data_IF_649405780869
#
_entry.id   IF_649405780869
#
_cell.length_a   1.000
_cell.length_b   1.000
_cell.length_c   1.000
_cell.angle_alpha   90.00
_cell.angle_beta   90.00
_cell.angle_gamma   90.00
#
_symmetry.space_group_name_H-M   'P 1'
#
loop_
_entity.id
_entity.type
_entity.pdbx_description
1 polymer ?
#
# COMPACT_ATOMS: atom_id res chain seq x y z
N UNK A 1 -12.14 -12.37 -61.45
CA UNK A 1 -11.18 -10.82 -61.53
C UNK A 1 -11.41 -10.15 -60.29
N UNK A 2 -12.14 -9.63 -59.67
CA UNK A 2 -11.78 -9.15 -58.03
C UNK A 2 -11.77 -10.06 -57.53
N UNK A 3 -11.88 -11.26 -56.87
CA UNK A 3 -11.54 -12.12 -56.02
C UNK A 3 -9.63 -12.11 -55.84
N UNK A 4 -9.36 -11.88 -57.48
CA UNK A 4 -8.13 -12.91 -57.76
C UNK A 4 -6.78 -11.24 -57.96
N UNK A 5 -7.82 -9.84 -57.57
CA UNK A 5 -7.19 -8.87 -57.79
C UNK A 5 -7.44 -8.27 -56.05
N UNK A 6 -8.16 -8.79 -55.07
CA UNK A 6 -8.20 -8.45 -53.47
C UNK A 6 -7.63 -9.56 -53.02
N UNK A 7 -7.34 -11.12 -53.47
CA UNK A 7 -6.62 -12.03 -52.42
C UNK A 7 -8.17 -12.52 -51.92
N UNK A 8 -9.04 -12.48 -51.58
CA UNK A 8 -9.76 -12.54 -50.72
C UNK A 8 -10.90 -13.33 -51.52
N UNK A 9 -11.64 -14.67 -51.56
CA UNK A 9 -12.60 -15.71 -51.36
C UNK A 9 -13.87 -14.96 -51.06
N UNK A 10 -14.05 -14.02 -49.97
CA UNK A 10 -15.55 -13.31 -49.77
C UNK A 10 -15.06 -11.67 -49.93
N UNK A 11 -15.62 -11.33 -51.05
CA UNK A 11 -15.31 -10.01 -51.21
C UNK A 11 -17.02 -9.06 -50.69
N UNK A 12 -17.94 -9.40 -51.05
CA UNK A 12 -19.37 -9.27 -50.59
C UNK A 12 -20.13 -10.06 -50.12
N UNK A 13 -20.90 -9.71 -49.07
CA UNK A 13 -22.24 -10.11 -48.05
C UNK A 13 -22.61 -11.12 -48.61
N UNK A 14 -22.64 -11.20 -50.59
CA UNK A 14 -23.66 -12.14 -51.30
C UNK A 14 -22.85 -13.52 -51.40
N UNK A 15 -21.61 -13.22 -51.64
CA UNK A 15 -20.74 -14.43 -51.57
C UNK A 15 -21.16 -15.74 -50.66
N UNK A 16 -20.91 -14.82 -48.81
CA UNK A 16 -21.20 -16.08 -48.36
C UNK A 16 -21.43 -15.50 -46.61
N UNK A 17 -23.13 -15.00 -46.84
CA UNK A 17 -23.38 -13.80 -45.70
C UNK A 17 -23.56 -14.64 -44.39
N UNK A 18 -23.02 -16.21 -43.92
CA UNK A 18 -22.53 -16.63 -43.09
C UNK A 18 -20.99 -16.21 -42.90
N UNK A 19 -20.31 -16.64 -43.88
CA UNK A 19 -18.84 -16.24 -43.76
C UNK A 19 -18.40 -15.09 -43.57
N UNK A 20 -18.90 -14.11 -44.32
CA UNK A 20 -18.91 -12.33 -43.87
C UNK A 20 -18.94 -11.99 -42.37
N UNK A 21 -20.12 -12.42 -42.04
CA UNK A 21 -20.06 -12.48 -40.54
C UNK A 21 -19.51 -13.33 -39.32
N UNK A 22 -19.07 -13.84 -39.91
CA UNK A 22 -18.11 -14.87 -38.54
C UNK A 22 -16.59 -13.65 -39.19
N UNK A 23 -16.66 -13.39 -40.28
CA UNK A 23 -15.07 -12.76 -40.56
C UNK A 23 -15.04 -11.26 -40.51
N UNK A 24 -16.45 -10.68 -40.43
CA UNK A 24 -16.25 -9.22 -39.46
C UNK A 24 -16.32 -9.63 -37.83
N UNK A 25 -16.56 -10.84 -37.07
CA UNK A 25 -16.33 -11.10 -36.05
C UNK A 25 -14.84 -11.14 -35.09
N UNK A 26 -14.69 -12.07 -35.99
CA UNK A 26 -13.07 -12.17 -35.96
C UNK A 26 -12.25 -11.28 -36.06
N UNK A 27 -12.09 -10.53 -37.05
CA UNK A 27 -11.86 -8.99 -37.24
C UNK A 27 -12.11 -8.20 -36.11
N UNK A 28 -12.95 -8.37 -35.64
CA UNK A 28 -13.34 -7.35 -34.73
C UNK A 28 -12.72 -8.07 -33.12
N UNK A 29 -12.80 -9.57 -33.58
CA UNK A 29 -12.16 -9.28 -32.22
C UNK A 29 -9.72 -9.83 -32.01
N UNK A 30 -9.85 -9.84 -33.26
CA UNK A 30 -8.19 -9.50 -33.26
C UNK A 30 -7.93 -8.23 -33.55
N UNK A 31 -9.03 -7.29 -33.48
CA UNK A 31 -8.42 -5.83 -33.08
C UNK A 31 -8.44 -5.80 -31.92
N UNK A 32 -9.49 -6.18 -31.11
CA UNK A 32 -9.70 -6.43 -29.41
C UNK A 32 -8.63 -6.92 -28.85
N UNK A 33 -7.99 -7.84 -29.14
CA UNK A 33 -7.01 -8.42 -28.57
C UNK A 33 -5.34 -7.40 -29.34
N UNK A 34 -5.55 -7.13 -30.32
CA UNK A 34 -3.73 -6.44 -30.41
C UNK A 34 -4.44 -5.22 -29.63
N UNK A 35 -5.27 -4.47 -29.14
CA UNK A 35 -5.49 -3.64 -28.32
C UNK A 35 -5.28 -3.89 -26.79
N UNK A 36 -5.43 -4.97 -26.51
CA UNK A 36 -5.59 -5.70 -24.88
C UNK A 36 -4.26 -6.30 -24.96
N UNK A 37 -3.34 -6.71 -26.16
CA UNK A 37 -1.58 -7.02 -25.89
C UNK A 37 -0.80 -5.73 -25.17
N UNK A 38 -1.87 -4.25 -26.24
CA UNK A 38 -0.63 -3.10 -25.92
C UNK A 38 -1.12 -2.61 -24.50
N UNK A 39 -2.60 -2.43 -24.20
CA UNK A 39 -2.71 -2.55 -22.33
C UNK A 39 -1.95 -3.13 -21.34
N UNK A 40 -2.01 -4.24 -21.79
CA UNK A 40 -1.09 -4.78 -21.02
C UNK A 40 0.42 -5.01 -20.86
N UNK A 41 0.33 -4.23 -22.26
CA UNK A 41 2.15 -3.84 -22.39
C UNK A 41 2.33 -2.85 -21.47
N UNK A 42 1.31 -1.76 -21.75
CA UNK A 42 1.36 -0.41 -20.48
C UNK A 42 1.51 -0.62 -19.52
N UNK A 43 0.44 -1.53 -18.71
CA UNK A 43 -0.20 -2.18 -17.27
C UNK A 43 1.62 -2.65 -16.82
N UNK A 44 2.41 -3.49 -17.55
CA UNK A 44 3.88 -3.13 -17.49
C UNK A 44 4.81 -2.91 -17.23
N UNK A 45 4.52 -1.79 -17.84
CA UNK A 45 5.67 -0.40 -17.89
C UNK A 45 4.94 0.29 -16.82
N UNK A 46 3.89 0.64 -16.11
CA UNK A 46 3.51 0.94 -14.74
C UNK A 46 4.44 0.50 -13.52
N UNK A 47 4.19 -0.79 -13.73
CA UNK A 47 4.27 -1.79 -12.41
C UNK A 47 6.00 -1.72 -12.75
N UNK A 48 6.68 -1.53 -13.63
CA UNK A 48 8.25 -1.57 -13.77
C UNK A 48 8.99 -0.21 -13.42
N UNK A 49 7.54 1.02 -13.48
CA UNK A 49 8.45 2.32 -12.52
C UNK A 49 8.13 2.14 -11.50
N UNK A 50 7.12 1.46 -11.04
CA UNK A 50 6.45 1.30 -9.66
C UNK A 50 7.54 0.29 -8.52
N UNK A 51 7.99 -0.96 -9.08
CA UNK A 51 9.24 -1.40 -8.50
C UNK A 51 10.78 -0.44 -8.55
N UNK A 52 10.91 0.36 -9.67
CA UNK A 52 12.28 0.73 -9.82
C UNK A 52 12.03 2.08 -8.66
N UNK A 53 10.62 2.76 -8.47
CA UNK A 53 10.47 3.35 -7.25
C UNK A 53 10.62 3.39 -6.36
N UNK A 54 10.26 2.08 -5.78
CA UNK A 54 10.20 1.00 -4.61
C UNK A 54 11.54 0.76 -4.14
N UNK A 55 11.92 0.23 -5.31
CA UNK A 55 13.76 -0.05 -5.40
C UNK A 55 15.01 1.33 -4.84
N UNK A 56 14.28 2.39 -5.13
CA UNK A 56 15.13 3.54 -4.00
C UNK A 56 14.32 3.73 -2.58
N UNK A 57 13.46 3.83 -2.72
CA UNK A 57 12.72 3.76 -1.53
C UNK A 57 13.54 2.70 -0.37
N UNK A 58 13.19 1.49 -0.76
CA UNK A 58 14.58 0.24 0.29
C UNK A 58 15.61 0.40 0.27
N UNK A 59 16.46 1.00 -0.58
CA UNK A 59 18.02 1.62 -0.24
C UNK A 59 17.77 2.86 0.83
N UNK A 60 17.21 3.52 0.79
CA UNK A 60 16.37 4.71 2.12
C UNK A 60 16.33 4.75 2.89
N UNK A 61 15.05 3.46 3.01
CA UNK A 61 14.89 2.55 4.30
C UNK A 61 16.35 1.75 5.23
N UNK A 62 17.02 1.51 3.99
CA UNK A 62 18.32 0.63 4.34
C UNK A 62 19.30 1.56 5.04
N UNK A 63 19.75 2.50 4.47
CA UNK A 63 20.26 3.48 4.92
C UNK A 63 19.66 4.29 5.91
N UNK A 64 18.50 4.53 6.66
CA UNK A 64 18.07 4.87 7.59
C UNK A 64 18.50 4.05 8.75
N UNK A 65 17.87 3.06 8.41
CA UNK A 65 18.54 1.73 9.40
C UNK A 65 19.80 1.57 10.00
N UNK A 66 21.28 2.15 8.90
CA UNK A 66 22.50 1.88 9.13
C UNK A 66 22.43 3.13 10.63
N UNK A 67 22.00 4.10 9.83
CA UNK A 67 22.54 5.56 11.13
C UNK A 67 21.83 5.35 12.32
N UNK A 68 20.23 3.90 12.77
CA UNK A 68 19.90 4.07 13.70
C UNK A 68 20.85 3.32 14.27
N UNK A 69 20.90 2.22 13.88
CA UNK A 69 22.45 1.45 13.92
C UNK A 69 24.12 2.07 14.52
N UNK A 70 23.85 3.32 13.74
CA UNK A 70 25.16 3.90 14.44
C UNK A 70 25.11 4.44 15.56
N UNK A 71 24.01 5.26 15.87
CA UNK A 71 23.24 6.01 16.23
C UNK A 71 22.64 5.53 18.20
N UNK A 72 22.49 4.02 17.77
CA UNK A 72 22.48 3.37 18.73
C UNK A 72 23.90 2.55 19.88
N UNK A 73 25.38 3.40 18.77
CA UNK A 73 26.22 2.85 19.47
C UNK A 73 26.96 3.81 21.11
N UNK A 74 26.95 3.61 21.86
CA UNK A 74 27.14 4.29 23.36
C UNK A 74 28.33 5.50 23.33
N UNK A 75 29.17 4.81 22.33
CA UNK A 75 30.40 5.78 22.23
C UNK A 75 30.03 6.85 22.00
N UNK A 76 29.00 7.15 21.05
CA UNK A 76 28.37 8.60 20.37
C UNK A 76 28.14 9.38 21.48
N UNK A 77 27.90 10.64 21.15
CA UNK A 77 27.94 11.82 21.63
C UNK A 77 26.68 12.34 21.02
N UNK A 78 25.70 13.04 21.94
CA UNK A 78 24.04 13.61 21.70
C UNK A 78 24.38 14.68 20.07
N UNK A 79 25.63 15.22 20.11
CA UNK A 79 25.72 15.78 19.11
C UNK A 79 26.09 15.00 17.84
N UNK A 80 26.26 13.60 17.90
CA UNK A 80 26.53 12.80 16.68
C UNK A 80 25.19 12.03 16.42
N UNK A 81 24.41 11.93 17.24
CA UNK A 81 23.11 11.28 17.20
C UNK A 81 22.27 12.17 16.48
N UNK A 82 22.47 13.66 17.32
CA UNK A 82 21.54 15.03 16.44
C UNK A 82 21.77 14.71 14.79
N UNK A 83 23.45 14.92 14.56
CA UNK A 83 23.59 14.65 13.24
C UNK A 83 23.14 13.36 12.35
N UNK A 84 23.04 12.12 12.71
CA UNK A 84 22.33 10.91 12.27
C UNK A 84 21.24 11.58 11.92
N UNK A 85 20.20 11.84 13.08
CA UNK A 85 19.08 12.30 13.12
C UNK A 85 18.74 13.49 11.42
N UNK A 86 19.30 14.30 11.73
CA UNK A 86 19.39 15.07 10.39
C UNK A 86 19.22 14.57 9.25
N UNK A 87 20.10 13.81 9.10
CA UNK A 87 20.41 12.70 7.71
C UNK A 87 19.09 11.03 7.87
N UNK A 88 18.70 11.41 8.99
CA UNK A 88 17.38 10.22 8.49
C UNK A 88 16.53 10.95 8.50
N UNK A 89 15.72 12.37 8.64
CA UNK A 89 14.93 13.35 8.27
C UNK A 89 15.47 13.93 6.81
N UNK A 90 16.43 14.06 6.19
CA UNK A 90 16.46 14.27 4.81
C UNK A 90 16.32 13.10 3.91
N UNK A 91 16.25 11.90 4.39
CA UNK A 91 16.02 10.78 4.00
C UNK A 91 14.51 10.20 3.69
N UNK A 92 13.83 10.83 4.61
CA UNK A 92 12.41 10.47 5.30
C UNK A 92 11.73 11.47 4.30
N UNK A 93 12.36 12.55 3.97
CA UNK A 93 11.62 13.64 3.52
C UNK A 93 11.95 13.13 1.48
N UNK A 94 12.42 12.55 1.67
CA UNK A 94 12.98 12.20 0.12
C UNK A 94 12.28 10.67 -0.13
N UNK A 95 11.47 9.95 0.79
CA UNK A 95 10.77 9.20 1.06
C UNK A 95 10.09 9.86 0.17
N UNK A 96 9.00 10.76 0.76
CA UNK A 96 7.74 11.38 0.61
C UNK A 96 7.57 11.58 -0.62
N UNK A 97 8.43 12.53 -1.04
CA UNK A 97 9.21 13.38 -2.15
C UNK A 97 8.81 12.09 -3.59
N UNK A 98 9.57 10.76 -3.36
CA UNK A 98 9.31 9.47 -4.14
C UNK A 98 7.80 9.27 -3.96
N UNK A 99 6.99 9.11 -3.04
CA UNK A 99 5.64 8.62 -3.10
C UNK A 99 5.08 9.40 -3.68
N UNK A 100 5.05 11.06 -3.59
CA UNK A 100 4.21 11.69 -4.68
C UNK A 100 4.67 12.55 -5.68
N UNK A 101 6.22 12.08 -6.30
CA UNK A 101 6.51 12.73 -7.67
C UNK A 101 6.28 11.29 -8.46
N UNK A 102 6.07 10.34 -8.29
CA UNK A 102 6.35 9.00 -8.93
C UNK A 102 4.75 8.94 -9.66
N UNK A 103 4.70 9.36 -10.92
CA UNK A 103 3.40 9.17 -11.81
C UNK A 103 3.76 8.69 -13.12
N UNK A 104 2.81 8.14 -13.58
CA UNK A 104 2.46 7.77 -15.18
C UNK A 104 1.36 8.44 -15.47
N UNK A 105 1.58 9.06 -16.80
CA UNK A 105 0.82 9.91 -17.64
C UNK A 105 -0.09 10.64 -16.60
N UNK A 106 0.30 11.82 -15.65
CA UNK A 106 -0.07 13.12 -14.47
C UNK A 106 -1.04 11.84 -13.67
N UNK A 107 -0.93 10.44 -13.21
CA UNK A 107 -1.61 9.75 -12.87
C UNK A 107 -0.26 9.38 -11.42
N UNK A 108 -0.65 9.62 -10.08
CA UNK A 108 0.14 9.23 -9.49
C UNK A 108 0.31 7.51 -8.78
N UNK A 109 1.49 7.17 -8.49
CA UNK A 109 1.76 5.56 -8.13
C UNK A 109 1.42 5.21 -7.29
N UNK A 110 2.18 5.91 -6.25
CA UNK A 110 2.69 5.48 -4.88
C UNK A 110 2.15 6.39 -4.08
N UNK A 111 1.23 7.19 -4.05
CA UNK A 111 0.56 8.56 -2.88
C UNK A 111 -0.83 7.36 -2.98
N UNK A 112 -1.42 6.04 -2.79
CA UNK A 112 -2.55 5.54 -2.66
C UNK A 112 -3.86 5.24 -3.17
N UNK A 113 -3.50 6.69 -4.60
CA UNK A 113 -4.95 6.82 -5.03
C UNK A 113 -5.17 5.80 -5.98
N UNK A 114 -4.42 4.77 -6.19
CA UNK A 114 -4.18 3.22 -6.49
C UNK A 114 -4.55 2.12 -5.50
N UNK A 115 -4.98 2.26 -4.75
CA UNK A 115 -5.23 1.19 -3.15
C UNK A 115 -7.16 1.11 -3.22
N UNK A 116 -7.09 0.15 -2.95
CA UNK A 116 -8.80 0.30 -2.17
C UNK A 116 -8.86 1.05 -1.12
N UNK A 117 -9.70 2.15 -1.13
CA UNK A 117 -10.53 3.33 -0.59
C UNK A 117 -10.78 2.18 1.20
N UNK A 118 -10.81 2.56 2.40
CA UNK A 118 -11.18 2.18 3.02
C UNK A 118 -11.82 3.84 3.82
N UNK A 119 -12.86 3.65 4.21
CA UNK A 119 -14.19 4.70 4.97
C UNK A 119 -14.15 3.88 6.51
N UNK A 120 -13.71 5.26 7.23
CA UNK A 120 -14.79 5.17 8.52
C UNK A 120 -15.91 5.56 8.53
N UNK A 121 -16.78 5.40 9.37
CA UNK A 121 -17.99 6.03 9.82
C UNK A 121 -17.88 7.52 10.24
N UNK A 122 -18.59 8.43 10.27
CA UNK A 122 -18.41 9.62 9.77
C UNK A 122 -18.35 10.29 11.52
N UNK A 123 -18.49 9.38 12.71
CA UNK A 123 -18.34 9.82 13.44
C UNK A 123 -17.20 9.14 14.28
N UNK A 124 -16.35 8.17 13.42
CA UNK A 124 -15.02 7.58 13.46
C UNK A 124 -14.12 8.01 12.84
N UNK A 125 -14.16 8.88 11.84
CA UNK A 125 -13.05 9.35 10.86
C UNK A 125 -12.52 10.06 11.18
N UNK A 126 -12.37 10.86 12.74
CA UNK A 126 -11.57 11.62 12.84
C UNK A 126 -10.55 10.48 14.53
N UNK A 127 -10.61 9.46 14.70
CA UNK A 127 -10.45 8.54 15.72
C UNK A 127 -9.26 7.70 14.70
N UNK A 128 -9.55 7.52 13.72
CA UNK A 128 -8.78 6.39 13.12
C UNK A 128 -7.75 7.18 11.89
N UNK A 129 -6.63 7.05 11.99
CA UNK A 129 -5.88 7.04 11.34
C UNK A 129 -4.87 5.64 10.63
N UNK A 130 -4.39 5.97 9.11
CA UNK A 130 -3.22 5.30 8.94
C UNK A 130 -3.64 3.36 8.34
N UNK A 131 -5.39 3.85 7.69
CA UNK A 131 -5.81 2.24 7.36
C UNK A 131 -4.96 1.73 6.03
N UNK A 132 -4.08 0.61 6.05
CA UNK A 132 -3.52 -0.21 5.35
C UNK A 132 -4.24 -1.71 5.30
N UNK A 133 -4.83 -2.27 4.13
CA UNK A 133 -5.67 -2.87 4.27
C UNK A 133 -4.67 -3.78 2.93
N UNK A 134 -4.26 -5.14 2.93
CA UNK A 134 -4.05 -5.91 1.84
C UNK A 134 -4.74 -6.38 0.94
N UNK A 135 -4.44 -7.06 -0.28
CA UNK A 135 -5.21 -7.31 -1.05
C UNK A 135 -6.08 -8.45 -1.13
N UNK A 136 -5.91 -9.16 -0.08
CA UNK A 136 -6.92 -10.55 0.73
C UNK A 136 -8.12 -10.04 1.36
N UNK A 137 -8.00 -8.44 1.42
CA UNK A 137 -9.08 -7.84 2.24
C UNK A 137 -10.17 -7.98 0.98
N UNK A 138 -11.53 -8.29 1.42
CA UNK A 138 -12.64 -8.52 0.19
C UNK A 138 -13.11 -7.01 0.47
N UNK A 139 -14.10 -6.25 -0.56
CA UNK A 139 -15.27 -5.53 -0.51
C UNK A 139 -15.84 -6.03 0.65
N UNK A 140 -16.65 -4.95 1.77
CA UNK A 140 -17.42 -5.06 2.55
C UNK A 140 -17.19 -3.95 3.79
N UNK A 141 -18.43 -4.63 4.59
CA UNK A 141 -18.10 -3.75 6.06
C UNK A 141 -17.19 -4.46 7.04
N UNK A 142 -16.36 -3.87 7.61
CA UNK A 142 -16.03 -4.75 9.02
C UNK A 142 -15.74 -3.90 9.82
N UNK A 143 -16.65 -4.39 11.30
CA UNK A 143 -17.13 -3.97 12.30
C UNK A 143 -16.13 -4.66 13.55
N UNK A 144 -16.04 -3.65 14.46
CA UNK A 144 -15.02 -3.74 15.65
C UNK A 144 -15.66 -3.42 16.42
N UNK A 145 -15.19 -3.77 17.85
CA UNK A 145 -15.64 -2.58 19.30
C UNK A 145 -14.55 -2.26 19.84
N UNK A 146 -13.86 -1.06 19.72
CA UNK A 146 -12.92 -0.71 21.05
C UNK A 146 -13.74 -0.94 22.55
N UNK A 147 -13.08 -2.01 23.43
CA UNK A 147 -12.94 -2.17 24.63
C UNK A 147 -12.06 -1.13 25.33
N UNK A 148 -10.90 -0.98 24.69
CA UNK A 148 -10.18 -0.32 25.68
C UNK A 148 -9.77 0.60 25.20
N UNK A 149 -9.43 1.85 25.27
CA UNK A 149 -8.32 3.01 24.12
C UNK A 149 -6.60 2.50 24.94
N UNK A 150 -6.11 2.76 24.14
CA UNK A 150 -4.29 2.97 24.65
C UNK A 150 -4.00 3.84 25.86
N UNK A 151 -3.54 4.01 26.94
CA UNK A 151 -2.84 4.70 27.61
C UNK A 151 -1.14 4.97 27.69
N UNK A 152 -0.77 6.15 27.89
CA UNK A 152 0.38 6.28 28.58
C UNK A 152 0.75 6.05 29.78
N UNK A 153 2.30 5.91 29.86
CA UNK A 153 2.56 5.29 31.12
C UNK A 153 2.70 6.69 32.02
N UNK A 154 2.27 6.92 32.90
CA UNK A 154 2.04 8.24 33.40
C UNK A 154 2.56 7.99 35.09
N UNK A 155 3.44 9.26 35.81
CA UNK A 155 4.33 8.27 37.40
C UNK A 155 3.97 10.00 37.70
N UNK A 156 3.54 9.84 38.66
CA UNK A 156 2.87 11.36 39.29
C UNK A 156 4.02 11.41 40.70
N UNK A 157 5.06 12.63 40.87
CA UNK A 157 5.64 12.56 41.66
C UNK A 157 5.35 13.26 43.37
N UNK A 158 4.13 13.65 42.72
CA UNK A 158 3.78 14.32 44.56
C UNK A 158 4.33 15.44 44.89
N UNK A 159 5.62 16.09 43.95
CA UNK A 159 6.70 16.99 43.91
C UNK A 159 6.18 18.34 43.51
N UNK A 160 6.55 19.39 43.59
CA UNK A 160 6.45 20.76 43.26
C UNK A 160 8.24 20.82 42.45
N UNK A 161 8.29 21.87 41.64
CA UNK A 161 9.54 22.15 41.42
C UNK A 161 10.31 22.98 42.53
N UNK A 162 9.48 23.92 42.82
CA UNK A 162 9.59 24.33 44.01
C UNK A 162 10.68 24.00 45.14
N UNK A 163 10.22 23.00 45.27
CA UNK A 163 10.59 22.12 46.29
C UNK A 163 11.80 21.58 46.23
N UNK A 164 12.78 21.86 45.55
CA UNK A 164 13.94 20.76 44.71
C UNK A 164 15.01 22.07 44.44
N UNK A 165 14.33 23.49 44.71
CA UNK A 165 15.10 24.74 45.10
C UNK A 165 15.98 24.73 45.85
N UNK A 166 17.73 24.87 46.25
CA UNK A 166 18.50 24.89 46.64
C UNK A 166 18.93 22.90 47.42
N UNK A 167 18.68 22.31 46.49
CA UNK A 167 18.80 20.92 46.88
C UNK A 167 19.78 20.31 46.11
N UNK A 168 21.16 18.92 46.04
CA UNK A 168 21.49 18.43 45.46
C UNK A 168 20.72 16.97 45.04
N UNK A 169 21.42 16.74 43.88
CA UNK A 169 20.22 15.43 43.59
C UNK A 169 20.47 15.12 41.95
N UNK A 170 20.99 13.80 42.03
CA UNK A 170 20.39 12.87 40.32
C UNK A 170 19.01 12.26 40.26
N UNK A 171 18.15 12.84 38.95
CA UNK A 171 17.44 11.77 38.39
C UNK A 171 17.45 11.04 37.33
N UNK A 172 17.53 9.93 37.10
CA UNK A 172 17.45 9.31 35.76
C UNK A 172 15.90 8.67 35.73
N UNK A 173 15.58 9.30 34.03
CA UNK A 173 14.48 9.12 33.44
C UNK A 173 14.95 8.49 32.08
N UNK A 174 14.38 7.53 32.02
CA UNK A 174 14.66 6.22 31.30
C UNK A 174 16.16 5.75 31.00
N UNK A 175 17.27 6.12 31.60
CA UNK A 175 18.12 5.45 31.79
C UNK A 175 18.98 7.49 31.59
N UNK A 176 18.73 8.10 31.52
CA UNK A 176 19.35 9.55 31.06
C UNK A 176 18.96 10.25 32.35
N UNK A 177 20.38 10.56 33.12
CA UNK A 177 20.69 11.41 33.94
C UNK A 177 20.67 12.79 33.99
N UNK A 178 19.51 13.14 34.56
CA UNK A 178 19.50 15.17 35.04
C UNK A 178 20.17 15.30 36.16
N UNK A 179 20.84 16.11 36.67
CA UNK A 179 21.58 16.50 37.67
C UNK A 179 21.22 18.10 38.42
N UNK A 180 20.44 18.25 39.33
CA UNK A 180 20.40 19.17 39.90
C UNK A 180 21.45 19.67 41.00
N UNK A 181 21.87 20.84 40.89
CA UNK A 181 22.36 21.31 41.98
C UNK A 181 21.87 22.71 43.14
N UNK A 182 22.08 22.72 44.00
CA UNK A 182 21.98 23.67 45.21
C UNK A 182 21.78 25.65 44.40
N UNK A 183 22.55 25.53 43.41
CA UNK A 183 22.61 26.54 43.18
C UNK A 183 21.61 26.89 41.41
N UNK A 184 20.40 26.27 41.16
CA UNK A 184 19.61 26.11 40.42
C UNK A 184 18.72 26.83 40.62
N UNK A 185 18.06 27.87 39.79
CA UNK A 185 16.91 28.49 39.82
C UNK A 185 16.07 27.34 39.49
N UNK A 186 14.44 28.03 40.02
CA UNK A 186 13.52 26.71 39.70
C UNK A 186 13.33 26.92 38.01
N UNK A 187 13.46 27.81 37.00
CA UNK A 187 13.21 27.94 35.97
C UNK A 187 14.58 27.34 35.18
N UNK A 188 15.92 27.14 35.78
CA UNK A 188 16.93 26.31 35.31
C UNK A 188 16.54 24.76 35.88
N UNK A 189 15.91 24.78 36.65
CA UNK A 189 15.70 23.23 37.24
C UNK A 189 14.78 22.44 36.35
N UNK A 190 13.68 23.43 36.13
CA UNK A 190 12.82 22.74 35.37
C UNK A 190 13.14 22.80 33.63
N UNK A 191 13.78 23.75 33.36
CA UNK A 191 14.20 23.28 31.64
C UNK A 191 15.11 22.22 32.15
N UNK A 192 15.80 22.21 32.66
CA UNK A 192 17.38 20.43 32.84
C UNK A 192 16.00 19.19 32.83
N UNK A 193 14.66 19.33 33.89
CA UNK A 193 14.16 18.32 33.95
C UNK A 193 13.63 17.90 32.68
N UNK A 194 12.80 19.69 31.81
CA UNK A 194 12.14 19.26 30.90
C UNK A 194 13.03 18.49 29.52
N UNK A 195 14.56 18.98 29.49
CA UNK A 195 15.42 18.16 28.30
C UNK A 195 16.07 17.12 28.86
N UNK A 196 15.43 16.52 30.04
CA UNK A 196 15.59 15.30 30.26
C UNK A 196 15.19 14.36 29.77
N UNK A 197 13.62 14.91 29.82
CA UNK A 197 12.75 13.77 30.08
C UNK A 197 12.41 13.70 28.44
N UNK A 198 12.39 14.64 27.86
CA UNK A 198 12.68 14.46 26.34
C UNK A 198 13.52 13.60 25.60
N UNK A 199 14.54 13.77 26.40
CA UNK A 199 15.74 12.77 25.86
C UNK A 199 15.28 11.30 26.31
N UNK A 200 14.90 11.07 27.43
CA UNK A 200 13.91 9.64 28.27
C UNK A 200 12.89 9.62 27.35
N UNK A 201 12.40 10.11 26.33
CA UNK A 201 10.92 9.65 25.50
C UNK A 201 9.84 10.06 26.43
N UNK A 202 9.94 10.95 27.24
CA UNK A 202 8.54 11.77 28.48
C UNK A 202 8.57 13.18 28.32
N UNK A 203 7.61 13.63 28.77
CA UNK A 203 6.96 15.08 28.67
C UNK A 203 6.47 15.08 29.97
N UNK A 204 6.80 16.13 30.71
CA UNK A 204 6.53 16.84 32.26
C UNK A 204 5.52 18.01 32.31
N UNK A 205 4.76 17.43 33.53
CA UNK A 205 3.42 18.38 33.65
C UNK A 205 4.28 20.14 33.37
N UNK A 206 3.03 21.10 33.51
CA UNK A 206 3.84 22.44 33.87
C UNK A 206 4.07 22.67 35.25
N UNK A 207 5.42 23.86 34.79
CA UNK A 207 6.39 23.99 36.23
C UNK A 207 5.48 24.47 37.59
N UNK A 208 3.93 24.75 36.90
CA UNK A 208 3.17 25.66 38.33
C UNK A 208 2.50 24.42 38.55
N UNK A 209 2.44 23.06 38.16
CA UNK A 209 1.89 21.81 38.88
C UNK A 209 2.69 20.95 39.46
N UNK A 210 2.19 19.87 40.08
CA UNK A 210 2.87 18.74 40.56
C UNK A 210 3.77 18.35 39.33
N UNK A 211 5.09 17.82 39.55
CA UNK A 211 5.61 17.19 38.38
C UNK A 211 5.95 15.76 38.47
N UNK A 212 4.86 15.64 37.08
CA UNK A 212 4.62 13.98 36.77
C UNK A 212 5.14 14.11 35.56
N UNK A 213 5.61 12.70 35.15
CA UNK A 213 6.22 12.15 33.92
C UNK A 213 5.81 11.20 33.15
N UNK A 214 4.96 11.99 32.09
CA UNK A 214 4.12 10.85 30.90
C UNK A 214 4.81 10.36 29.75
N UNK A 215 4.56 9.70 29.40
CA UNK A 215 5.75 8.90 28.21
C UNK A 215 4.90 9.11 26.95
N UNK A 216 5.80 9.56 26.04
CA UNK A 216 5.34 10.18 24.77
C UNK A 216 4.71 8.94 23.94
N UNK A 217 5.27 7.48 24.42
CA UNK A 217 4.40 6.55 23.33
C UNK A 217 3.32 6.05 24.25
N UNK A 218 2.38 4.97 23.98
CA UNK A 218 1.02 4.82 24.00
C UNK A 218 1.34 3.05 24.31
N UNK A 219 0.32 2.53 24.99
CA UNK A 219 0.69 0.94 25.25
C UNK A 219 1.29 0.26 25.94
N UNK A 220 1.40 -1.17 26.38
CA UNK A 220 2.69 -1.34 27.17
C UNK A 220 3.98 -1.59 27.20
N UNK A 221 4.66 -1.22 25.43
CA UNK A 221 5.94 -0.85 25.46
C UNK A 221 6.29 0.91 25.90
N UNK A 222 5.25 1.54 26.39
CA UNK A 222 5.49 2.89 26.68
C UNK A 222 5.47 2.76 28.23
N UNK A 223 6.64 3.47 28.85
CA UNK A 223 7.24 3.46 30.17
C UNK A 223 8.01 4.16 30.69
N UNK A 224 7.72 4.77 31.70
CA UNK A 224 8.45 5.60 32.46
C UNK A 224 9.24 5.09 33.57
N UNK A 225 10.52 4.84 33.84
CA UNK A 225 11.52 4.47 34.49
C UNK A 225 12.02 5.42 35.63
N UNK A 226 12.12 5.33 36.69
CA UNK A 226 12.29 6.52 37.41
C UNK A 226 13.35 5.92 38.35
N UNK A 227 14.47 6.76 38.72
CA UNK A 227 15.53 6.09 40.18
C UNK A 227 15.89 7.28 40.05
N UNK A 228 16.36 7.53 41.96
CA UNK A 228 16.79 9.11 41.96
C UNK A 228 18.61 8.70 42.87
N UNK A 229 19.16 9.55 43.06
CA UNK A 229 20.20 9.58 43.79
C UNK A 229 20.79 10.97 44.44
N UNK A 230 20.28 11.31 45.95
CA UNK A 230 20.50 12.29 46.39
C UNK A 230 20.81 11.91 47.45
N UNK A 231 21.74 12.94 48.34
CA UNK A 231 22.29 12.94 49.93
C UNK A 231 21.09 13.11 50.40
N UNK A 232 20.64 14.35 50.30
CA UNK A 232 19.40 15.41 50.82
C UNK A 232 18.17 14.63 50.97
N UNK A 233 18.27 13.06 51.01
CA UNK A 233 17.08 12.47 51.35
C UNK A 233 15.81 12.26 49.73
N UNK A 234 15.20 11.37 49.92
CA UNK A 234 14.08 11.60 48.24
C UNK A 234 13.35 12.55 47.50
N UNK A 235 14.70 13.60 47.55
CA UNK A 235 14.37 14.84 47.03
C UNK A 235 13.20 14.53 46.06
N UNK A 236 12.85 13.48 44.86
CA UNK A 236 12.27 13.76 43.77
C UNK A 236 11.03 13.33 44.10
N UNK A 237 10.61 12.76 45.32
CA UNK A 237 9.70 11.83 46.12
C UNK A 237 9.58 10.81 46.90
N UNK A 238 9.10 10.88 47.62
CA UNK A 238 9.48 9.10 48.30
C UNK A 238 8.55 8.15 47.60
N UNK A 239 8.10 7.91 46.72
CA UNK A 239 7.62 6.87 45.95
C UNK A 239 9.19 6.22 44.62
N UNK A 240 10.12 7.47 44.94
CA UNK A 240 11.05 7.39 43.51
C UNK A 240 12.62 6.54 44.46
N UNK A 241 12.66 5.37 44.05
CA UNK A 241 14.09 4.63 44.84
C UNK A 241 14.96 5.51 44.76
N UNK A 242 16.03 6.01 45.79
CA UNK A 242 17.14 6.15 46.21
C UNK A 242 18.71 5.53 45.71
N UNK A 243 19.26 5.76 45.28
CA UNK A 243 20.37 4.18 45.16
C UNK A 243 21.53 5.26 46.77
N UNK A 244 21.14 6.37 46.45
CA UNK A 244 22.25 7.19 47.39
C UNK A 244 21.98 6.41 49.01
N UNK A 245 20.98 5.57 49.12
CA UNK A 245 20.66 4.90 50.72
C UNK A 245 20.21 3.79 50.42
N UNK A 246 20.09 3.46 49.23
CA UNK A 246 20.08 2.04 49.01
C UNK A 246 20.49 1.76 47.82
N UNK A 247 21.59 1.46 47.55
CA UNK A 247 22.67 0.90 46.64
C UNK A 247 21.81 -0.53 45.67
N UNK A 248 21.43 -0.48 46.14
CA UNK A 248 20.50 -1.81 45.21
C UNK A 248 18.69 -1.65 45.07
N UNK A 249 18.36 -0.61 45.18
CA UNK A 249 17.53 -0.18 44.52
C UNK A 249 17.07 0.05 43.01
N UNK A 250 15.98 -0.80 42.55
CA UNK A 250 15.86 -0.59 41.39
C UNK A 250 14.69 0.01 40.97
N UNK A 251 14.94 0.79 39.67
CA UNK A 251 14.00 1.93 39.47
C UNK A 251 12.13 1.69 39.50
N UNK A 252 11.57 2.61 40.13
CA UNK A 252 10.47 2.51 39.31
C UNK A 252 9.99 2.45 38.33
N UNK A 253 9.13 1.30 37.78
CA UNK A 253 9.01 1.13 36.36
C UNK A 253 7.34 1.25 36.29
N UNK A 254 6.41 3.01 35.69
CA UNK A 254 5.15 2.64 35.31
C UNK A 254 4.93 2.11 33.73
N UNK A 255 4.50 1.16 33.35
CA UNK A 255 3.63 0.80 31.81
C UNK A 255 2.23 1.90 31.74
N UNK A 256 2.39 1.94 30.17
CA UNK A 256 1.18 2.18 29.99
C UNK A 256 0.28 0.72 29.41
N UNK A 257 -1.40 0.80 28.82
CA UNK A 257 -1.63 0.20 28.16
C UNK A 257 -1.82 0.06 26.96
N UNK A 258 -2.33 -0.94 26.21
CA UNK A 258 -2.61 -1.23 24.85
C UNK A 258 -4.28 -0.92 24.48
N UNK A 259 -4.39 -0.85 24.08
CA UNK A 259 -5.68 -0.88 23.04
C UNK A 259 -6.19 -2.38 22.77
N UNK A 260 -7.34 -2.36 22.82
CA UNK A 260 -7.90 -3.79 23.06
C UNK A 260 -9.10 -3.98 22.04
N UNK A 261 -9.61 -4.38 21.05
CA UNK A 261 -10.52 -4.84 20.43
C UNK A 261 -11.08 -5.93 20.35
N UNK A 262 -12.76 -6.09 19.68
CA UNK A 262 -13.21 -6.79 19.77
C UNK A 262 -13.56 -7.13 18.04
N UNK A 263 -13.88 -8.27 17.15
CA UNK A 263 -14.02 -8.17 16.09
C UNK A 263 -15.74 -8.88 15.85
N UNK A 264 -16.57 -7.94 15.33
CA UNK A 264 -18.30 -8.35 15.05
C UNK A 264 -17.89 -9.65 13.82
N UNK A 265 -17.52 -10.53 14.24
CA UNK A 265 -17.73 -11.49 13.04
C UNK A 265 -19.04 -11.89 12.57
N UNK A 266 -19.91 -11.79 13.57
CA UNK A 266 -21.37 -12.38 13.17
C UNK A 266 -21.82 -11.08 12.06
N UNK A 267 -21.55 -10.21 11.86
CA UNK A 267 -22.32 -8.97 11.12
C UNK A 267 -21.66 -8.25 10.46
N UNK A 268 -20.16 -8.65 10.52
CA UNK A 268 -19.02 -8.04 9.18
C UNK A 268 -18.74 -9.38 8.82
N UNK A 269 -17.66 -8.38 7.65
CA UNK A 269 -16.96 -9.22 7.01
C UNK A 269 -15.88 -10.36 7.20
N UNK A 270 -15.51 -9.80 8.61
CA UNK A 270 -14.36 -10.60 9.55
C UNK A 270 -14.15 -11.91 9.58
N UNK A 271 -13.32 -12.75 9.28
CA UNK A 271 -13.34 -14.30 9.19
C UNK A 271 -13.47 -14.53 10.81
N UNK A 272 -14.49 -15.12 10.94
CA UNK A 272 -13.75 -16.10 12.88
C UNK A 272 -12.56 -16.43 13.16
N UNK A 273 -11.45 -16.90 11.89
CA UNK A 273 -10.51 -16.87 12.82
C UNK A 273 -9.14 -15.96 12.42
N UNK A 274 -9.78 -14.57 12.13
CA UNK A 274 -8.88 -13.22 12.07
C UNK A 274 -8.10 -13.12 13.60
N UNK A 275 -7.17 -12.47 13.68
CA UNK A 275 -6.63 -12.43 15.18
C UNK A 275 -6.03 -11.39 15.02
N UNK A 276 -6.24 -10.78 16.50
CA UNK A 276 -6.05 -9.09 16.97
C UNK A 276 -4.47 -9.15 17.35
N UNK A 277 -3.68 -8.39 16.62
CA UNK A 277 -2.43 -8.25 17.44
C UNK A 277 -2.60 -6.24 17.94
N UNK A 278 -2.05 -6.28 19.03
CA UNK A 278 -2.24 -4.86 19.54
C UNK A 278 -0.44 -4.46 20.13
N UNK A 279 0.13 -3.48 19.71
CA UNK A 279 0.97 -2.53 19.78
C UNK A 279 0.93 -0.89 20.12
N UNK A 280 0.69 -0.50 21.34
CA UNK A 280 -0.03 0.79 21.69
C UNK A 280 -0.99 0.88 21.13
N UNK A 281 -1.47 1.96 20.61
CA UNK A 281 -2.53 2.29 19.98
C UNK A 281 -3.00 2.23 18.08
N UNK A 282 -1.69 0.94 17.83
CA UNK A 282 -1.68 0.53 16.28
C UNK A 282 -2.52 -0.73 16.73
N UNK A 283 -3.64 -1.34 15.89
CA UNK A 283 -3.98 -2.32 15.90
C UNK A 283 -4.11 -3.20 14.36
N UNK A 284 -3.51 -4.64 14.57
CA UNK A 284 -3.31 -4.97 13.24
C UNK A 284 -3.88 -6.47 13.09
N UNK A 285 -4.93 -6.69 12.24
CA UNK A 285 -5.84 -8.04 12.52
C UNK A 285 -5.38 -8.44 11.37
N UNK A 286 -4.86 -9.54 11.47
CA UNK A 286 -4.40 -10.74 10.52
C UNK A 286 -5.26 -12.45 10.59
N UNK A 287 -5.16 -12.89 9.29
CA UNK A 287 -6.08 -14.13 9.27
C UNK A 287 -4.91 -15.56 8.10
N UNK A 288 -5.02 -16.55 8.27
CA UNK A 288 -3.72 -17.34 7.78
C UNK A 288 -3.54 -17.53 6.11
N UNK A 289 -4.98 -16.81 5.71
CA UNK A 289 -5.05 -16.85 4.07
C UNK A 289 -4.75 -15.69 3.70
N UNK A 290 -3.96 -14.87 4.59
CA UNK A 290 -2.98 -13.16 3.59
C UNK A 290 -3.79 -12.16 4.10
N UNK A 291 -5.30 -12.08 4.65
CA UNK A 291 -5.90 -11.21 5.25
C UNK A 291 -4.77 -10.23 6.09
N UNK A 292 -4.32 -8.72 6.15
CA UNK A 292 -4.33 -7.89 6.71
C UNK A 292 -4.60 -6.50 6.74
N UNK A 293 -5.41 -5.81 7.82
CA UNK A 293 -6.00 -4.88 7.98
C UNK A 293 -4.81 -4.43 9.48
N UNK A 294 -4.29 -3.18 9.23
CA UNK A 294 -4.02 -2.19 10.20
C UNK A 294 -3.80 -0.76 10.49
N UNK A 295 -4.37 -0.21 11.54
CA UNK A 295 -4.99 1.29 11.57
C UNK A 295 -4.16 1.76 12.92
N UNK A 296 -4.05 2.71 12.98
CA UNK A 296 -3.94 3.64 14.10
C UNK A 296 -4.82 4.46 15.43
N UNK A 297 -5.45 3.84 16.12
CA UNK A 297 -6.49 4.87 17.09
C UNK A 297 -5.54 6.15 17.48
N UNK A 298 -6.50 6.97 17.57
CA UNK A 298 -5.84 8.93 18.11
C UNK A 298 -6.13 8.46 19.47
N UNK A 299 -5.34 9.26 19.80
CA UNK A 299 -5.20 9.61 21.22
C UNK A 299 -6.92 10.21 21.97
N UNK A 300 -7.21 9.51 22.61
CA UNK A 300 -8.50 10.34 23.47
C UNK A 300 -9.68 9.87 22.76
N UNK A 301 -9.67 8.41 22.09
CA UNK A 301 -10.36 7.68 21.45
C UNK A 301 -11.35 7.12 22.92
N UNK A 302 -12.65 7.39 23.52
CA UNK A 302 -13.23 6.92 24.14
C UNK A 302 -13.95 5.41 24.15
N UNK A 303 -13.41 4.57 24.65
CA UNK A 303 -13.49 2.93 24.64
C UNK A 303 -15.13 3.09 25.04
N UNK A 304 -15.61 1.79 24.43
CA UNK A 304 -17.52 2.08 24.63
C UNK A 304 -17.22 1.56 26.04
N UNK A 305 -18.32 2.46 26.65
CA UNK A 305 -19.10 2.22 28.15
C UNK A 305 -19.84 1.45 27.77
N UNK A 306 -20.78 0.58 28.30
CA UNK A 306 -21.77 -0.55 27.86
C UNK A 306 -22.48 0.37 28.98
N UNK A 307 -23.67 1.13 28.35
CA UNK A 307 -24.75 1.72 29.21
C UNK A 307 -25.18 0.32 29.71
N UNK A 308 -26.04 0.40 30.30
CA UNK A 308 -26.74 -0.93 30.98
C UNK A 308 -28.76 -0.07 30.26
N UNK A 309 -28.54 0.80 29.20
CA UNK A 309 -30.12 0.95 28.83
C UNK A 309 -29.84 1.44 27.33
N UNK A 310 -29.93 0.34 26.77
CA UNK A 310 -30.52 0.43 25.18
C UNK A 310 -30.22 1.47 24.18
N UNK A 311 -28.88 1.89 23.60
CA UNK A 311 -28.72 2.27 22.34
C UNK A 311 -28.05 3.19 22.57
N UNK A 312 -26.30 3.39 22.59
CA UNK A 312 -25.25 3.96 21.64
C UNK A 312 -24.11 3.15 22.73
N UNK A 313 -23.49 2.53 21.76
CA UNK A 313 -22.47 2.11 21.16
C UNK A 313 -21.18 2.70 20.89
N UNK A 314 -21.04 3.65 21.92
CA UNK A 314 -19.72 4.61 21.64
C UNK A 314 -18.61 3.26 21.78
N UNK A 315 -17.84 3.22 20.61
CA UNK A 315 -16.71 2.55 20.86
C UNK A 315 -17.02 1.65 19.72
N UNK A 316 -18.08 1.36 18.86
CA UNK A 316 -18.28 0.38 17.41
C UNK A 316 -17.37 1.49 16.34
N UNK A 317 -16.73 0.91 15.54
CA UNK A 317 -16.22 1.42 14.87
C UNK A 317 -16.39 0.47 13.60
N UNK A 318 -17.04 1.14 11.99
CA UNK A 318 -17.52 0.30 10.90
C UNK A 318 -16.42 0.68 10.01
N UNK A 319 -15.64 0.01 8.84
CA UNK A 319 -14.97 0.35 8.39
C UNK A 319 -15.35 -0.48 7.30
N UNK A 320 -15.76 0.75 6.13
CA UNK A 320 -16.22 0.36 4.73
C UNK A 320 -14.87 0.03 3.52
N UNK A 321 -14.69 -1.47 3.16
CA UNK A 321 -13.60 -1.34 2.23
C UNK A 321 -14.56 -1.20 1.25
N UNK A 322 -13.70 -0.55 -0.11
CA UNK A 322 -14.54 -0.64 -1.17
C UNK A 322 -12.91 -0.98 -2.71
N UNK A 323 -14.17 -1.24 -3.96
CA UNK A 323 -13.01 -1.11 -4.81
C UNK A 323 -12.66 -0.15 -5.83
N UNK A 324 -12.95 1.19 -4.92
CA UNK A 324 -12.74 2.67 -5.44
C UNK A 324 -11.20 2.87 -5.27
N UNK A 325 -10.89 3.12 -6.38
CA UNK A 325 -9.31 3.48 -6.75
C UNK A 325 -8.36 2.37 -7.17
N UNK A 326 -8.62 1.09 -7.32
CA UNK A 326 -7.84 0.14 -7.40
C UNK A 326 -8.28 0.40 -9.36
N UNK A 327 -6.53 0.18 -10.16
CA UNK A 327 -6.78 0.36 -11.33
C UNK A 327 -7.05 -0.85 -12.30
N UNK A 328 -7.96 -0.98 -13.15
CA UNK A 328 -8.13 -1.70 -13.94
C UNK A 328 -7.58 -1.71 -15.08
N UNK A 329 -7.08 -2.76 -15.50
CA UNK A 329 -6.22 -2.92 -16.95
C UNK A 329 -7.25 -3.72 -17.71
N UNK A 330 -7.90 -3.27 -18.53
CA UNK A 330 -8.35 -4.36 -20.10
C UNK A 330 -7.73 -5.42 -20.63
N UNK A 331 -7.39 -6.38 -20.27
CA UNK A 331 -6.06 -7.55 -20.77
C UNK A 331 -7.36 -8.10 -21.73
N UNK A 332 -8.01 -7.70 -22.13
CA UNK A 332 -9.28 -9.22 -23.32
C UNK A 332 -9.78 -8.46 -23.99
N UNK A 333 -10.16 -8.99 -25.15
CA UNK A 333 -11.10 -8.12 -26.22
C UNK A 333 -12.83 -8.10 -25.73
N UNK A 334 -13.16 -8.69 -24.20
CA UNK A 334 -14.28 -9.19 -24.62
C UNK A 334 -14.65 -8.54 -22.72
N UNK A 335 -16.08 -8.22 -22.26
CA UNK A 335 -16.68 -7.36 -21.62
C UNK A 335 -16.03 -8.09 -20.50
N UNK A 336 -15.38 -7.87 -19.08
CA UNK A 336 -15.21 -8.37 -17.87
C UNK A 336 -13.27 -8.90 -17.50
N UNK A 337 -13.04 -9.11 -19.01
CA UNK A 337 -11.76 -9.31 -19.23
C UNK A 337 -10.23 -8.19 -18.55
N UNK A 338 -10.76 -8.12 -17.17
CA UNK A 338 -9.69 -6.94 -16.95
C UNK A 338 -9.01 -8.07 -15.55
N UNK A 339 -7.67 -6.96 -15.24
CA UNK A 339 -7.02 -7.43 -14.43
C UNK A 339 -6.62 -6.06 -13.51
N UNK A 340 -6.87 -6.28 -12.13
CA UNK A 340 -7.40 -5.64 -11.11
C UNK A 340 -5.78 -4.95 -10.78
N UNK A 341 -4.90 -3.67 -10.53
CA UNK A 341 -3.79 -3.94 -10.19
C UNK A 341 -3.74 -2.63 -8.86
N UNK A 342 -3.34 -3.39 -8.04
CA UNK A 342 -2.95 -2.44 -6.35
C UNK A 342 -2.29 -1.93 -5.97
N UNK A 343 -2.09 -0.61 -5.86
CA UNK A 343 -0.24 0.05 -5.64
C UNK A 343 -0.84 0.46 -4.10
N UNK A 344 -0.65 -0.02 -3.19
CA UNK A 344 -0.37 0.72 -1.61
C UNK A 344 -0.19 1.83 -1.59
N UNK A 345 -0.26 3.03 -0.87
CA UNK A 345 0.39 3.94 -0.59
C UNK A 345 1.88 4.12 0.44
N UNK A 346 3.16 4.20 -0.09
CA UNK A 346 4.44 4.10 0.08
C UNK A 346 5.34 5.44 0.74
N UNK A 347 4.08 6.05 1.43
CA UNK A 347 4.80 7.64 2.39
C UNK A 347 4.91 7.64 3.63
N UNK A 348 5.74 8.36 4.55
CA UNK A 348 6.33 7.95 5.41
C UNK A 348 5.31 7.94 6.75
N UNK A 349 3.91 8.70 6.21
CA UNK A 349 3.13 8.03 7.47
C UNK A 349 2.40 6.62 7.14
N UNK A 350 2.20 6.36 6.26
CA UNK A 350 1.88 4.58 6.10
C UNK A 350 2.86 3.64 6.41
N UNK A 351 4.22 4.30 6.31
CA UNK A 351 5.70 3.42 6.96
C UNK A 351 5.55 2.95 8.47
N UNK A 352 5.05 4.17 8.99
CA UNK A 352 4.90 4.23 10.19
C UNK A 352 6.59 5.03 10.69
N UNK A 353 6.98 5.39 9.37
CA UNK A 353 8.40 6.12 10.16
C UNK A 353 8.53 7.76 9.92
N UNK A 354 7.00 8.43 10.16
CA UNK A 354 7.20 9.44 10.53
C UNK A 354 8.22 10.20 11.83
N UNK A 355 7.77 9.59 13.19
CA UNK A 355 8.16 10.03 14.60
C UNK A 355 9.29 9.15 14.64
N UNK A 356 10.12 9.13 14.35
CA UNK A 356 12.02 8.47 13.93
C UNK A 356 12.51 9.21 14.57
N UNK A 357 12.66 9.04 16.17
CA UNK A 357 13.93 9.71 16.74
C UNK A 357 15.30 9.21 17.23
N UNK A 358 16.59 9.54 16.96
CA UNK A 358 17.39 8.52 17.38
C UNK A 358 18.16 9.61 18.19
N UNK A 359 17.83 10.48 18.54
CA UNK A 359 18.66 11.32 19.48
C UNK A 359 18.28 10.94 21.22
N UNK A 360 17.34 9.92 21.52
CA UNK A 360 16.59 9.32 22.55
C UNK A 360 17.73 8.29 22.70
N UNK A 361 17.41 7.88 24.23
CA UNK A 361 18.11 7.14 24.59
C UNK A 361 17.32 5.48 24.54
N UNK A 362 16.23 5.41 23.53
CA UNK A 362 15.60 3.77 23.24
C UNK A 362 15.54 4.12 21.90
N UNK A 363 15.19 5.51 21.61
CA UNK A 363 14.74 5.85 20.06
C UNK A 363 15.49 5.13 19.02
N UNK A 364 16.80 4.43 19.01
CA UNK A 364 18.03 4.27 17.87
C UNK A 364 17.46 2.81 17.76
N UNK A 365 17.21 2.09 18.68
CA UNK A 365 15.99 0.49 19.13
C UNK A 365 15.26 0.87 18.56
N UNK A 366 14.17 1.52 18.86
CA UNK A 366 12.54 1.67 17.99
C UNK A 366 12.88 2.07 16.91
N UNK A 367 13.75 3.12 16.48
CA UNK A 367 13.94 3.17 15.02
C UNK A 367 14.31 2.00 14.17
N UNK A 368 15.11 0.82 14.44
CA UNK A 368 15.61 -0.09 13.81
C UNK A 368 14.16 -1.14 13.87
N UNK A 369 13.30 -1.20 14.63
CA UNK A 369 12.26 -2.19 14.52
C UNK A 369 11.32 -1.65 13.51
N UNK A 370 10.73 -0.40 13.72
CA UNK A 370 10.01 0.20 12.84
C UNK A 370 10.81 0.37 11.28
N UNK A 371 11.67 0.48 10.85
CA UNK A 371 12.78 0.91 9.91
C UNK A 371 12.77 -1.01 9.59
N UNK A 372 12.46 -1.38 10.23
CA UNK A 372 12.78 -3.33 9.54
C UNK A 372 11.18 -3.45 9.07
N UNK A 373 9.97 -3.26 9.71
CA UNK A 373 8.51 -3.61 9.97
C UNK A 373 8.57 -2.46 7.96
N UNK A 374 8.97 -1.14 7.98
CA UNK A 374 8.51 -0.70 6.77
C UNK A 374 9.45 -1.77 5.51
N UNK A 375 10.83 -2.10 6.07
CA UNK A 375 11.91 -2.50 4.75
C UNK A 375 10.69 -4.16 4.76
N UNK A 376 9.96 -4.78 5.55
CA UNK A 376 9.32 -5.73 5.27
C UNK A 376 8.12 -5.37 4.55
N UNK A 377 6.84 -4.46 4.94
CA UNK A 377 6.12 -4.08 4.14
C UNK A 377 6.61 -3.49 2.82
N UNK A 378 7.51 -2.89 2.39
CA UNK A 378 7.79 -2.72 0.39
C UNK A 378 8.49 -3.89 0.08
N UNK A 379 8.91 -4.93 1.15
CA UNK A 379 9.22 -6.26 0.30
C UNK A 379 8.32 -6.94 -0.12
N UNK A 380 6.93 -7.29 0.62
CA UNK A 380 5.93 -7.18 0.46
C UNK A 380 5.30 -6.61 -0.66
N UNK A 381 5.08 -5.40 -0.63
CA UNK A 381 4.10 -4.84 -2.20
C UNK A 381 5.03 -5.20 -3.41
N UNK A 382 6.53 -5.03 -3.21
CA UNK A 382 7.28 -5.76 -4.26
C UNK A 382 6.97 -6.68 -4.85
N UNK A 383 7.18 -8.06 -3.71
CA UNK A 383 6.65 -9.39 -4.15
C UNK A 383 5.34 -9.27 -4.88
N UNK A 384 4.14 -8.52 -4.48
CA UNK A 384 3.56 -8.83 -5.21
C UNK A 384 2.54 -8.06 -6.87
N UNK A 385 3.99 -6.59 -6.73
CA UNK A 385 3.97 -5.99 -7.72
C UNK A 385 4.80 -7.15 -8.65
N UNK A 386 6.24 -8.17 -8.53
CA UNK A 386 6.82 -8.96 -9.18
C UNK A 386 5.53 -9.63 -10.09
N UNK A 387 4.73 -10.40 -8.85
CA UNK A 387 3.38 -10.89 -9.14
C UNK A 387 2.49 -10.65 -10.07
N UNK A 388 2.15 -9.07 -10.12
CA UNK A 388 1.27 -8.56 -11.13
C UNK A 388 2.20 -8.57 -12.68
N UNK A 389 3.64 -8.41 -12.54
CA UNK A 389 4.38 -8.55 -13.97
C UNK A 389 4.35 -9.35 -14.62
N UNK A 390 4.76 -10.65 -13.77
CA UNK A 390 4.56 -12.04 -14.40
C UNK A 390 3.17 -12.37 -15.22
N UNK A 391 2.08 -12.19 -14.17
CA UNK A 391 1.11 -12.31 -14.96
C UNK A 391 0.72 -11.28 -16.12
N UNK A 392 1.09 -10.53 -16.28
CA UNK A 392 0.97 -9.58 -17.45
C UNK A 392 1.93 -9.85 -18.74
N UNK A 393 3.18 -10.36 -18.47
CA UNK A 393 3.69 -11.00 -19.38
C UNK A 393 3.20 -12.26 -19.88
N UNK A 394 2.77 -13.35 -18.82
CA UNK A 394 2.19 -14.37 -19.48
C UNK A 394 0.38 -14.27 -20.25
N UNK A 395 0.02 -13.03 -19.58
CA UNK A 395 -0.77 -12.64 -20.60
C UNK A 395 -0.82 -12.00 -21.78
N UNK A 396 0.27 -11.17 -22.22
CA UNK A 396 0.66 -10.85 -23.31
C UNK A 396 1.22 -12.11 -24.30
N UNK A 397 1.81 -12.87 -23.60
CA UNK A 397 2.55 -14.00 -24.58
C UNK A 397 0.83 -14.96 -25.40
N UNK A 398 -0.10 -15.20 -24.33
CA UNK A 398 -1.18 -15.82 -24.44
C UNK A 398 -2.11 -14.98 -25.25
N UNK A 399 -2.16 -13.60 -25.50
CA UNK A 399 -2.92 -12.72 -26.05
C UNK A 399 -2.33 -12.83 -27.53
N UNK A 400 -0.82 -13.03 -27.68
CA UNK A 400 -0.29 -13.07 -29.38
C UNK A 400 -0.58 -14.14 -29.53
N UNK A 401 -0.29 -15.28 -28.77
CA UNK A 401 -0.27 -16.37 -29.72
C UNK A 401 -1.91 -16.88 -29.98
N UNK A 402 -2.98 -16.41 -29.24
CA UNK A 402 -4.46 -16.22 -29.52
C UNK A 402 -5.10 -15.20 -30.76
N UNK A 403 -3.81 -13.83 -31.41
CA UNK A 403 -4.37 -13.39 -32.03
C UNK A 403 -3.74 -14.06 -32.90
N UNK A 404 -2.35 -14.67 -33.35
CA UNK A 404 -1.96 -15.64 -34.60
C UNK A 404 -2.78 -16.33 -34.73
N UNK A 405 -3.33 -17.18 -33.97
CA UNK A 405 -4.28 -18.72 -34.01
C UNK A 405 -5.57 -17.90 -34.70
N UNK A 406 -6.45 -16.90 -34.37
CA UNK A 406 -7.67 -16.00 -35.10
C UNK A 406 -6.92 -15.46 -36.68
N UNK A 407 -6.07 -14.71 -36.71
CA UNK A 407 -5.38 -14.60 -38.02
C UNK A 407 -5.67 -15.68 -39.18
N UNK A 408 -5.15 -17.08 -38.64
CA UNK A 408 -4.56 -18.30 -39.56
C UNK A 408 -6.17 -18.79 -39.93
N UNK A 409 -6.88 -18.61 -38.31
CA UNK A 409 -8.18 -19.14 -39.21
C UNK A 409 -8.88 -18.11 -40.16
N UNK A 410 -8.97 -16.67 -40.06
CA UNK A 410 -9.31 -15.35 -40.46
C UNK A 410 -9.12 -16.05 -42.03
N UNK A 411 -7.82 -16.25 -42.02
CA UNK A 411 -7.21 -16.45 -43.35
C UNK A 411 -7.41 -17.62 -44.27
N UNK A 412 -7.89 -18.77 -43.54
CA UNK A 412 -8.94 -20.11 -44.10
C UNK A 412 -9.98 -19.33 -44.14
N UNK A 413 -10.99 -18.44 -43.78
CA UNK A 413 -12.35 -18.28 -44.29
C UNK A 413 -11.82 -17.12 -45.18
N UNK A 414 -11.66 -16.22 -44.76
CA UNK A 414 -11.36 -15.02 -46.15
C UNK A 414 -10.44 -15.23 -47.31
N UNK A 415 -9.35 -16.44 -47.00
CA UNK A 415 -8.70 -15.70 -48.29
C UNK A 415 -8.97 -17.06 -49.72
N UNK A 416 -8.21 -16.16 -50.77
CA UNK A 416 -8.91 -17.79 -51.59
C UNK A 416 -7.36 -17.75 -51.80
N UNK A 417 -7.19 -19.20 -52.36
CA UNK A 417 -6.60 -20.21 -52.94
C UNK A 417 -6.09 -19.51 -54.77
N UNK A 418 -4.71 -18.60 -54.58
CA UNK A 418 -4.37 -18.03 -56.23
C UNK A 418 -4.73 -18.65 -57.02
N UNK A 419 -4.17 -20.28 -57.09
CA UNK A 419 -3.46 -21.13 -57.78
C UNK A 419 -5.24 -21.69 -58.50
N UNK A 420 -5.96 -22.55 -57.50
CA UNK A 420 -7.62 -22.46 -57.75
C UNK A 420 -8.07 -21.78 -58.53
N UNK A 421 -8.49 -20.31 -58.23
CA UNK A 421 -9.37 -19.27 -58.71
C UNK A 421 -8.11 -18.78 -59.97
N UNK A 422 -7.30 -18.62 -60.30
CA UNK A 422 -6.56 -18.50 -61.61
C UNK A 422 -6.99 -19.92 -62.56
N UNK A 423 -7.32 -20.83 -62.27
CA UNK A 423 -7.29 -22.17 -62.97
C UNK A 423 -8.99 -22.06 -63.67
N UNK A 424 -9.33 -21.81 -62.22
CA UNK A 424 -11.15 -21.26 -62.67
C UNK A 424 -11.12 -19.96 -63.59
N UNK A 425 -10.79 -18.88 -63.66
CA UNK A 425 -10.68 -18.13 -64.49
C UNK A 425 -9.83 -18.06 -65.74
N UNK A 426 -9.17 -18.54 -65.71
CA UNK A 426 -8.57 -19.47 -67.75
C UNK A 426 -9.70 -20.01 -67.73
N UNK A 427 -10.46 -21.27 -66.80
CA UNK A 427 -11.22 -22.36 -67.89
C UNK A 427 -12.44 -21.59 -67.98
N UNK A 428 -13.05 -20.46 -67.65
CA UNK A 428 -14.04 -19.59 -67.77
C UNK A 428 -13.79 -18.15 -69.15
N UNK A 429 -12.43 -17.93 -68.96
CA UNK A 429 -12.10 -17.30 -70.56
C UNK A 429 -11.96 -18.29 -71.45
N UNK A 430 -11.60 -19.29 -71.74
CA UNK A 430 -11.52 -20.21 -72.46
C UNK A 430 -12.84 -20.91 -73.01
N UNK A 431 -14.28 -20.92 -71.60
CA UNK A 431 -15.17 -21.29 -72.13
C UNK A 431 -15.99 -19.91 -73.17
N UNK A 432 -15.73 -18.71 -72.63
CA UNK A 432 -16.19 -17.71 -73.10
C UNK A 432 -15.78 -17.78 -74.53
N UNK A 433 -14.35 -17.90 -75.08
CA UNK A 433 -14.47 -17.68 -76.30
C UNK A 433 -14.29 -18.71 -77.22
N UNK A 434 -14.78 -19.98 -76.41
CA UNK A 434 -15.46 -21.18 -77.00
C UNK A 434 -17.22 -21.01 -77.26
N UNK A 435 -17.23 -20.05 -76.42
CA UNK A 435 -18.93 -19.80 -76.81
C UNK A 435 -19.07 -18.73 -77.59
N UNK A 436 -18.21 -17.75 -77.86
CA UNK A 436 -18.57 -16.66 -78.38
C UNK A 436 -18.17 -17.69 -79.78
N UNK A 437 -17.23 -18.47 -79.92
CA UNK A 437 -17.11 -18.80 -81.75
C UNK A 437 -18.09 -19.79 -81.90
N UNK A 438 -18.58 -20.61 -81.05
CA UNK A 438 -19.92 -21.61 -81.46
C UNK A 438 -21.39 -20.67 -81.67
N UNK A 439 -21.40 -19.26 -80.72
CA UNK A 439 -22.54 -18.29 -81.40
C UNK A 439 -22.29 -17.71 -82.82
N UNK A 440 -21.11 -17.91 -82.91
CA UNK A 440 -20.63 -17.00 -84.69
C UNK A 440 -20.94 -18.29 -84.99
N UNK A 441 -20.84 -19.68 -85.08
CA UNK A 441 -21.10 -20.48 -86.24
C UNK A 441 -22.20 -21.10 -85.63
N UNK A 442 -23.07 -20.88 -84.94
CA UNK A 442 -24.38 -21.15 -85.29
C UNK A 442 -25.29 -19.60 -85.43
N UNK A 443 -24.66 -18.59 -85.44
CA UNK A 443 -25.04 -17.54 -86.68
C UNK A 443 -25.32 -17.55 -87.76
N UNK A 444 -23.94 -18.32 -88.33
CA UNK A 444 -23.89 -18.99 -89.89
C UNK A 444 -24.76 -19.64 -90.56
N UNK A 445 -25.16 -20.87 -89.71
CA UNK A 445 -26.13 -21.81 -90.07
C UNK A 445 -27.10 -21.43 -90.50
N UNK A 446 -27.97 -19.89 -90.04
CA UNK A 446 -28.92 -20.23 -90.62
C UNK A 446 -28.85 -18.83 -91.78
N UNK A 447 -27.60 -18.83 -92.11
CA UNK A 447 -27.46 -17.51 -93.48
C UNK A 447 -26.96 -18.89 -94.47
N UNK A 448 -26.06 -19.47 -94.19
CA UNK A 448 -25.71 -21.07 -95.21
C UNK A 448 -27.18 -21.85 -95.72
N UNK A 449 -28.50 -22.17 -94.37
CA UNK A 449 -29.91 -22.53 -94.69
C UNK A 449 -30.46 -21.42 -96.03
N UNK A 450 -30.25 -20.23 -96.07
CA UNK A 450 -30.60 -19.16 -96.52
C UNK A 450 -30.15 -19.56 -98.20
N UNK A 451 -28.88 -19.38 -98.08
CA UNK A 451 -27.97 -19.31 -99.44
C UNK A 451 -28.61 -20.91 -100.43
N UNK A 452 -29.06 -22.05 -99.83
CA UNK A 452 -29.53 -23.05 -99.85
C UNK A 452 -30.68 -22.54 -100.19
N UNK A 453 -31.70 -21.90 -99.79
CA UNK A 453 -33.13 -21.82 -100.25
C UNK A 453 -33.52 -21.21 -101.98
N UNK A 454 -32.10 -19.96 -102.01
CA UNK A 454 -32.18 -19.28 -103.38
C UNK A 454 -31.21 -20.18 -104.38
#
# INVERSE_FOLDING_TARGET
MEKLSSGLKLNHASDNPSGMAISNKMKAQIRGLDQASQNASDGTSVIQIVDGALGEVTDMLQRMRELAVQAANGTNSQKEKEACQLEIASLRDEVDRISETTEFNTKSLLDGSLDARVYADKENRDNISRIYVSDSVAEGTYSLTVDKAATNATYDTGIQVDDLVGKNGQLSINGYTVKITDQMTKEEIYTALRDGAEIGECTISRIDKPLSFTSTAYGSHASVSLIQQSKDGDIFGAGIPNTQTNPDAKAVVTTGDNAEVTLDSANSAFDPRATVSYDGNKITITNTDGFNMSFLLEAGFEAGATTAAGTTTTGVINLEVTDIGIMDLQIGANEGQTMQVRIPSTNVDSLYIDDIDVTTVNGPSKAMDRLDSAISTISQIRSQIGAYENRLDYTVDSLDETQENMESALSRIEDVDMAEEMTEYTKYNVLQQAGTSVLAQANELPTQALQLLQ
#
